data_IF_726384810237
#
_entry.id   IF_726384810237
#
_cell.length_a   1.000
_cell.length_b   1.000
_cell.length_c   1.000
_cell.angle_alpha   90.00
_cell.angle_beta   90.00
_cell.angle_gamma   90.00
#
_symmetry.space_group_name_H-M   'P 1'
#
loop_
_entity.id
_entity.type
_entity.pdbx_description
1 polymer ?
#
# COMPACT_ATOMS: atom_id res chain seq x y z
N UNK A 1 -13.87 -7.37 -1.39
CA UNK A 1 -12.81 -6.42 -1.26
C UNK A 1 -12.32 -6.93 -2.22
N UNK A 2 -11.43 -5.54 -3.20
CA UNK A 2 -10.78 -6.31 -4.45
C UNK A 2 -8.90 -5.68 -4.40
N UNK A 3 -8.36 -6.43 -4.49
CA UNK A 3 -6.82 -5.93 -4.56
C UNK A 3 -6.55 -6.24 -5.39
N UNK A 4 -5.77 -4.86 -6.14
CA UNK A 4 -4.83 -5.19 -7.55
C UNK A 4 -3.29 -4.68 -7.12
N UNK A 5 -2.72 -5.44 -7.78
CA UNK A 5 -1.33 -5.31 -7.53
C UNK A 5 -0.30 -5.19 -8.82
N UNK A 6 0.75 -4.24 -9.04
CA UNK A 6 1.39 -4.10 -10.26
C UNK A 6 2.87 -3.87 -10.25
N UNK A 7 3.68 -4.99 -10.56
CA UNK A 7 4.96 -4.71 -10.82
C UNK A 7 5.58 -4.26 -11.29
N UNK A 8 6.51 -2.96 -11.60
CA UNK A 8 7.14 -1.98 -12.61
C UNK A 8 8.76 -2.41 -12.44
N UNK A 9 9.01 -3.07 -13.40
CA UNK A 9 10.61 -3.24 -13.56
C UNK A 9 11.40 -2.23 -14.21
N UNK A 10 12.44 -2.16 -14.19
CA UNK A 10 14.00 -1.11 -14.76
C UNK A 10 14.64 -1.06 -13.63
N UNK A 11 15.38 0.06 -13.56
CA UNK A 11 16.27 0.60 -12.87
C UNK A 11 15.97 0.83 -11.08
N UNK A 12 14.61 0.98 -11.00
CA UNK A 12 13.81 1.27 -10.09
C UNK A 12 12.87 0.86 -9.97
N UNK A 13 12.78 -1.07 -9.53
CA UNK A 13 11.73 -1.70 -9.33
C UNK A 13 10.63 -1.49 -8.72
N UNK A 14 9.54 -1.28 -8.42
CA UNK A 14 8.51 -0.90 -7.39
C UNK A 14 7.17 -1.99 -7.38
N UNK A 15 6.68 -1.97 -6.30
CA UNK A 15 5.26 -2.31 -6.72
C UNK A 15 4.26 -1.36 -6.48
N UNK A 16 3.14 -1.66 -6.84
CA UNK A 16 1.64 -0.36 -6.36
C UNK A 16 0.67 -1.48 -5.95
N UNK A 17 0.33 -1.49 -4.63
CA UNK A 17 -1.32 -1.79 -4.15
C UNK A 17 -2.23 -1.26 -4.47
N UNK A 18 -3.17 -1.79 -4.78
CA UNK A 18 -4.38 -1.17 -4.86
C UNK A 18 -5.90 -1.55 -4.02
N UNK A 19 -6.39 -1.38 -3.11
CA UNK A 19 -7.53 -2.20 -2.31
C UNK A 19 -8.83 -1.25 -2.48
N UNK A 20 -9.78 -1.66 -3.09
CA UNK A 20 -11.22 -1.26 -3.10
C UNK A 20 -11.79 -2.33 -1.73
N UNK A 21 -12.38 -1.65 -0.61
CA UNK A 21 -13.01 -2.04 0.46
C UNK A 21 -14.29 -1.23 1.01
N UNK A 22 -15.71 -1.71 0.61
CA UNK A 22 -16.60 -1.25 1.12
C UNK A 22 -17.60 -2.56 1.91
N UNK A 23 -17.95 -2.51 2.82
CA UNK A 23 -19.28 -3.27 3.14
C UNK A 23 -20.41 -2.19 2.74
N UNK A 24 -21.55 -3.63 2.39
CA UNK A 24 -22.58 -2.57 1.38
C UNK A 24 -23.54 -2.21 2.69
N UNK A 25 -23.80 -2.71 3.72
CA UNK A 25 -24.36 -2.70 5.50
C UNK A 25 -23.41 -1.58 5.97
N UNK A 26 -22.31 -1.04 5.80
CA UNK A 26 -21.54 0.09 6.14
C UNK A 26 -21.59 1.10 6.06
N UNK A 27 -21.91 2.40 7.42
CA UNK A 27 -21.46 3.88 7.25
C UNK A 27 -19.88 3.95 6.91
N UNK A 28 -19.49 5.69 7.38
CA UNK A 28 -18.83 6.14 7.38
C UNK A 28 -17.43 5.89 8.58
N UNK A 29 -18.10 5.23 9.44
CA UNK A 29 -17.67 4.82 10.92
C UNK A 29 -17.49 3.03 10.90
N UNK A 30 -17.00 2.83 9.79
CA UNK A 30 -16.64 1.50 9.85
C UNK A 30 -15.12 1.07 9.51
N UNK A 31 -14.54 0.57 10.49
CA UNK A 31 -12.80 -0.08 10.97
C UNK A 31 -12.62 -0.55 9.41
N UNK A 32 -11.52 -0.55 8.97
CA UNK A 32 -10.94 -1.18 7.42
C UNK A 32 -9.09 -1.63 8.10
N UNK A 33 -8.70 -2.36 8.23
CA UNK A 33 -7.64 -2.58 8.37
C UNK A 33 -6.87 -2.93 7.14
N UNK A 34 -5.49 -2.37 6.47
CA UNK A 34 -4.82 -2.85 5.18
C UNK A 34 -3.51 -3.41 6.26
N UNK A 35 -2.99 -4.59 6.06
CA UNK A 35 -2.17 -5.63 6.96
C UNK A 35 -1.40 -5.89 5.94
N UNK A 36 -0.16 -5.75 6.43
CA UNK A 36 0.85 -6.52 6.08
C UNK A 36 1.81 -7.47 6.70
N UNK A 37 2.15 -8.91 7.05
CA UNK A 37 3.13 -9.33 7.79
C UNK A 37 4.16 -9.14 7.49
N UNK A 38 4.91 -8.74 8.42
CA UNK A 38 6.72 -8.75 8.38
C UNK A 38 6.96 -10.04 9.16
N UNK A 39 8.53 -10.26 8.41
CA UNK A 39 9.05 -11.07 8.80
C UNK A 39 9.96 -10.82 10.21
N UNK A 40 10.18 -11.92 10.95
CA UNK A 40 10.84 -11.33 12.33
C UNK A 40 12.19 -10.96 12.77
N UNK A 41 12.85 -11.16 11.57
CA UNK A 41 14.26 -10.40 11.61
C UNK A 41 14.62 -8.47 11.25
N UNK A 42 13.57 -8.34 10.52
CA UNK A 42 12.85 -6.93 9.89
C UNK A 42 12.79 -6.30 11.42
N UNK A 43 12.97 -4.82 11.32
CA UNK A 43 12.70 -3.70 12.08
C UNK A 43 12.20 -2.38 11.16
N UNK A 44 11.66 -1.22 12.10
CA UNK A 44 11.46 -0.27 11.70
C UNK A 44 13.19 0.39 11.37
N UNK A 45 13.10 1.47 10.15
CA UNK A 45 14.32 2.72 10.13
C UNK A 45 13.66 3.26 11.76
N UNK A 46 14.69 4.11 12.78
CA UNK A 46 14.10 4.59 13.67
C UNK A 46 14.20 5.95 13.01
N UNK A 47 13.44 7.43 13.42
CA UNK A 47 13.39 8.58 13.28
C UNK A 47 14.39 8.95 13.90
N UNK A 48 14.98 10.68 13.28
CA UNK A 48 14.70 11.10 12.33
C UNK A 48 15.05 9.99 10.97
N UNK A 49 14.44 10.31 9.64
CA UNK A 49 14.48 9.64 8.50
C UNK A 49 15.24 10.60 7.75
N UNK A 50 15.92 9.80 7.53
CA UNK A 50 16.98 10.13 6.05
C UNK A 50 15.94 11.18 5.28
N UNK A 51 16.81 12.46 4.24
CA UNK A 51 16.46 13.18 3.45
C UNK A 51 15.83 12.54 2.37
N UNK A 52 14.63 12.85 1.91
CA UNK A 52 13.52 12.24 0.74
C UNK A 52 12.23 10.97 1.00
N UNK A 53 12.11 11.00 2.53
CA UNK A 53 11.36 10.25 3.21
C UNK A 53 10.11 11.37 4.03
N UNK A 54 8.79 10.71 3.75
CA UNK A 54 8.31 11.43 5.06
C UNK A 54 7.54 10.57 6.15
N UNK A 55 8.08 11.02 7.37
CA UNK A 55 7.43 10.39 8.61
C UNK A 55 6.39 10.12 8.71
N UNK A 56 5.48 10.75 8.29
CA UNK A 56 4.25 10.85 8.11
C UNK A 56 3.89 9.75 7.18
N UNK A 57 3.92 9.47 5.44
CA UNK A 57 3.60 8.37 4.70
C UNK A 57 4.32 7.47 4.82
N UNK A 58 5.74 7.09 5.30
CA UNK A 58 6.64 6.08 5.04
C UNK A 58 6.93 5.80 6.16
N UNK A 59 7.18 4.36 5.30
CA UNK A 59 7.68 3.26 6.71
C UNK A 59 8.59 2.85 6.24
N UNK A 60 9.58 2.15 6.30
CA UNK A 60 10.76 1.75 6.10
C UNK A 60 11.32 0.28 6.71
N UNK A 61 11.08 -0.75 6.68
CA UNK A 61 11.78 -1.95 6.86
C UNK A 61 13.24 -2.08 6.85
N UNK A 62 13.62 -2.23 7.54
CA UNK A 62 14.99 -3.08 7.12
C UNK A 62 15.57 -4.07 8.08
N UNK A 63 16.78 -5.01 7.55
CA UNK A 63 17.03 -6.11 8.10
C UNK A 63 18.46 -5.53 9.21
N UNK A 64 18.93 -6.68 10.46
CA UNK A 64 20.03 -6.51 11.10
C UNK A 64 21.11 -6.16 10.32
N UNK A 65 21.35 -4.78 10.65
CA UNK A 65 23.16 -4.76 10.00
C UNK A 65 23.74 -5.70 9.99
N UNK A 66 24.22 -6.51 10.64
CA UNK A 66 25.16 -7.83 10.64
C UNK A 66 24.62 -8.77 9.73
N UNK A 67 23.26 -8.55 9.08
CA UNK A 67 23.13 -9.93 8.36
C UNK A 67 22.76 -9.44 6.88
N UNK A 68 22.77 -8.15 6.58
CA UNK A 68 23.24 -7.45 5.30
C UNK A 68 22.78 -5.77 5.60
N UNK A 69 21.85 -5.26 4.22
CA UNK A 69 20.96 -3.94 4.38
C UNK A 69 20.04 -3.90 2.86
N UNK A 70 19.28 -5.21 3.22
CA UNK A 70 18.19 -4.40 2.52
C UNK A 70 17.01 -4.01 3.29
N UNK A 71 16.44 -3.09 2.44
CA UNK A 71 15.42 -2.18 2.83
C UNK A 71 13.76 -2.40 2.28
N UNK A 72 12.87 -2.27 2.73
CA UNK A 72 11.96 -2.01 1.91
C UNK A 72 11.23 -0.77 2.47
N UNK A 73 10.77 0.64 1.30
CA UNK A 73 10.12 1.45 1.66
C UNK A 73 8.51 0.63 1.44
N UNK A 74 7.41 0.96 2.48
CA UNK A 74 6.23 1.16 2.29
C UNK A 74 5.73 2.54 2.62
N UNK A 75 5.50 3.27 0.87
CA UNK A 75 4.98 4.20 0.71
C UNK A 75 2.80 4.39 0.95
N UNK A 76 2.51 5.13 1.68
CA UNK A 76 1.33 5.24 1.61
C UNK A 76 0.93 6.39 1.00
N UNK A 77 0.26 6.14 -0.30
CA UNK A 77 0.06 6.97 -1.53
C UNK A 77 -1.32 7.93 -1.23
N UNK A 78 -2.69 7.08 -0.94
CA UNK A 78 -3.45 6.95 -0.20
C UNK A 78 -4.18 5.96 0.92
N UNK A 79 -5.27 6.91 1.54
CA UNK A 79 -5.98 5.68 2.61
C UNK A 79 -6.63 6.88 3.36
N UNK A 80 -8.07 6.86 2.98
CA UNK A 80 -8.91 7.50 2.94
C UNK A 80 -10.21 7.51 4.49
N UNK A 81 -10.41 8.51 4.58
CA UNK A 81 -11.70 8.46 6.42
C UNK A 81 -10.25 8.73 7.46
N UNK A 82 -10.95 8.85 8.70
CA UNK A 82 -10.57 9.21 9.86
C UNK A 82 -9.46 8.10 10.51
N UNK A 83 -8.79 8.64 10.73
CA UNK A 83 -7.86 7.61 11.97
C UNK A 83 -8.37 7.56 13.28
N UNK A 84 -8.48 6.40 13.72
CA UNK A 84 -9.22 5.86 14.91
C UNK A 84 -8.00 6.41 16.08
N UNK A 85 -6.81 6.10 15.76
CA UNK A 85 -5.86 6.79 16.61
C UNK A 85 -4.99 7.84 16.08
N UNK A 86 -4.09 8.34 16.72
CA UNK A 86 -3.35 9.45 15.94
C UNK A 86 -2.16 9.27 15.15
N UNK A 87 -2.16 7.82 15.37
CA UNK A 87 -1.16 7.23 14.80
C UNK A 87 -1.51 6.59 12.74
N UNK A 88 -0.88 7.07 12.08
CA UNK A 88 -1.29 6.49 10.72
C UNK A 88 -1.11 5.25 10.09
N UNK A 89 -0.17 4.29 11.15
CA UNK A 89 -0.37 2.61 11.23
C UNK A 89 0.18 2.34 12.36
N UNK A 90 0.00 0.84 12.91
CA UNK A 90 0.46 0.64 13.87
C UNK A 90 1.47 -0.60 13.01
N UNK A 91 2.87 -0.28 14.21
CA UNK A 91 3.61 -2.18 13.93
C UNK A 91 3.49 -2.47 15.38
N UNK A 92 2.47 -3.76 15.24
CA UNK A 92 2.42 -4.61 16.44
C UNK A 92 3.11 -5.99 15.83
N UNK A 93 3.75 -6.09 17.48
CA UNK A 93 4.79 -7.61 17.64
C UNK A 93 3.63 -8.76 18.35
N UNK A 94 2.60 -8.80 17.59
CA UNK A 94 1.54 -9.80 18.43
C UNK A 94 2.00 -11.54 18.85
N UNK A 95 2.31 -11.52 19.81
CA UNK A 95 2.88 -12.89 20.53
C UNK A 95 1.40 -13.91 20.47
N UNK A 96 1.01 -14.64 19.26
CA UNK A 96 -0.02 -15.44 19.08
C UNK A 96 0.57 -16.64 20.06
N UNK A 97 -0.66 -16.99 20.70
CA UNK A 97 -0.03 -18.38 21.33
C UNK A 97 -1.10 -19.67 20.54
N UNK A 98 -0.06 -20.45 19.98
CA UNK A 98 -0.89 -21.45 19.34
C UNK A 98 -1.06 -22.75 20.19
N UNK A 99 -1.67 -23.11 20.25
CA UNK A 99 -2.39 -24.65 21.13
C UNK A 99 -1.19 -25.86 20.75
N UNK A 100 -0.37 -25.43 20.38
CA UNK A 100 0.43 -26.36 20.23
C UNK A 100 2.30 -26.28 20.59
N UNK A 101 2.11 -25.10 21.54
CA UNK A 101 3.04 -24.87 22.35
C UNK A 101 4.65 -24.23 22.02
N UNK A 102 4.42 -23.32 20.67
CA UNK A 102 5.39 -22.72 20.44
C UNK A 102 4.96 -21.04 20.50
N UNK A 103 5.44 -19.77 21.15
CA UNK A 103 5.01 -18.69 20.85
C UNK A 103 6.22 -17.77 19.56
N UNK A 104 5.31 -17.83 18.74
CA UNK A 104 5.55 -17.13 17.32
C UNK A 104 5.43 -15.39 17.23
N UNK A 105 6.33 -14.94 17.74
CA UNK A 105 5.75 -13.16 17.53
C UNK A 105 5.31 -12.94 16.14
N UNK A 106 4.50 -12.73 15.54
CA UNK A 106 4.10 -12.28 14.32
C UNK A 106 4.36 -10.82 14.00
N UNK A 107 5.43 -10.03 13.58
CA UNK A 107 4.94 -8.71 13.23
C UNK A 107 4.25 -8.37 12.25
N UNK A 108 3.84 -7.10 12.20
CA UNK A 108 2.70 -6.83 11.53
C UNK A 108 2.40 -5.31 11.34
N UNK A 109 1.94 -5.39 10.02
CA UNK A 109 2.22 -3.50 9.94
C UNK A 109 0.90 -3.48 9.28
N UNK A 110 0.17 -2.49 10.10
CA UNK A 110 -1.31 -2.14 10.16
C UNK A 110 -1.74 -0.92 9.79
N UNK A 111 -2.41 -0.81 8.26
CA UNK A 111 -3.05 0.63 8.24
C UNK A 111 -4.44 0.99 8.59
N UNK A 112 -4.70 1.24 9.78
CA UNK A 112 -6.44 1.41 10.16
C UNK A 112 -6.98 2.87 9.71
N UNK A 113 -8.39 2.53 9.16
CA UNK A 113 -8.75 3.73 8.61
C UNK A 113 -10.51 3.34 8.92
N UNK A 114 -11.38 4.70 9.61
CA UNK A 114 -12.55 4.92 9.43
C UNK A 114 -13.28 5.57 8.76
N UNK A 115 -13.85 4.51 7.48
CA UNK A 115 -14.52 5.21 5.73
C UNK A 115 -15.60 4.40 5.79
N UNK A 116 -16.64 4.75 4.58
CA UNK A 116 -16.88 3.79 3.84
C UNK A 116 -16.38 3.26 3.18
N UNK A 117 -15.18 3.78 2.55
CA UNK A 117 -14.20 3.38 1.61
C UNK A 117 -12.92 3.98 2.02
N UNK A 118 -11.98 3.25 2.30
CA UNK A 118 -11.05 3.82 2.55
C UNK A 118 -9.55 3.83 1.33
N UNK A 119 -10.41 3.42 0.40
CA UNK A 119 -9.09 3.82 -0.94
C UNK A 119 -7.55 3.13 -1.08
N UNK A 120 -6.92 2.00 -0.31
CA UNK A 120 -5.71 1.99 -0.15
C UNK A 120 -5.09 2.21 -1.18
N UNK A 121 -3.99 2.99 -1.07
CA UNK A 121 -2.80 2.79 -2.49
C UNK A 121 -1.50 3.19 -2.02
N UNK A 122 -0.74 1.65 -2.12
CA UNK A 122 0.21 1.35 -1.22
C UNK A 122 1.55 1.14 -2.23
N UNK A 123 2.52 2.11 -2.08
CA UNK A 123 3.71 1.46 -2.93
C UNK A 123 4.89 0.98 -1.98
N UNK A 124 5.35 -0.13 -2.86
CA UNK A 124 6.44 -0.62 -2.00
C UNK A 124 7.65 -0.32 -2.87
N UNK A 125 8.84 -0.25 -2.45
CA UNK A 125 9.98 -0.07 -2.97
C UNK A 125 11.92 -0.81 -2.33
N UNK A 126 12.12 -2.13 -2.83
CA UNK A 126 13.20 -1.95 -1.94
C UNK A 126 14.53 -1.29 -2.43
N UNK A 127 15.20 -1.17 -1.35
CA UNK A 127 16.39 -0.53 -1.94
C UNK A 127 17.25 -0.46 -0.84
N UNK A 128 18.40 0.09 -1.01
CA UNK A 128 19.26 0.11 0.04
C UNK A 128 20.37 1.47 0.81
N UNK A 129 20.89 1.12 1.74
CA UNK A 129 21.23 2.80 2.41
C UNK A 129 21.88 3.13 1.99
N UNK A 130 21.78 4.31 1.53
CA UNK A 130 22.13 5.15 0.51
C UNK A 130 21.19 5.66 -1.41
N UNK A 131 20.86 4.38 -0.91
CA UNK A 131 20.54 4.48 -2.40
C UNK A 131 19.07 5.64 -2.66
N UNK A 132 18.86 6.13 -3.84
CA UNK A 132 17.82 6.58 -4.17
C UNK A 132 16.71 6.23 -3.67
N UNK A 133 15.36 6.94 -2.85
CA UNK A 133 13.96 6.96 -2.62
C UNK A 133 13.26 7.78 -3.45
N UNK A 134 11.86 6.89 -4.09
CA UNK A 134 11.08 8.12 -4.70
C UNK A 134 10.54 9.21 -3.76
N UNK A 135 10.44 10.20 -4.82
CA UNK A 135 9.48 11.46 -3.74
C UNK A 135 7.93 10.72 -4.78
N UNK A 136 6.94 11.49 -4.11
CA UNK A 136 5.57 11.45 -4.52
C UNK A 136 5.11 12.72 -4.54
N UNK A 137 4.17 12.88 -5.65
CA UNK A 137 2.92 14.56 -5.74
C UNK A 137 1.91 13.95 -6.11
N UNK A 138 0.80 14.91 -5.80
CA UNK A 138 -0.76 14.67 -6.32
C UNK A 138 -0.53 15.65 -7.33
N UNK A 139 -0.74 15.24 -8.25
CA UNK A 139 -1.36 16.43 -9.31
C UNK A 139 -2.64 16.95 -9.71
N UNK A 140 -3.11 17.91 -9.66
CA UNK A 140 -3.92 18.59 -9.87
C UNK A 140 -5.66 17.79 -10.15
N UNK A 141 -4.99 16.68 -10.95
CA UNK A 141 -5.83 16.13 -12.39
C UNK A 141 -6.51 15.26 -11.11
N UNK A 142 -5.75 14.46 -10.11
CA UNK A 142 -5.75 13.40 -9.05
C UNK A 142 -4.91 11.96 -9.52
N UNK A 143 -3.91 12.41 -10.91
CA UNK A 143 -2.99 11.60 -10.75
C UNK A 143 -2.05 11.81 -9.94
N UNK A 144 -1.05 10.63 -9.70
CA UNK A 144 -0.14 10.42 -8.63
C UNK A 144 1.55 10.59 -9.41
N UNK A 145 2.04 11.14 -9.46
CA UNK A 145 3.67 10.87 -9.97
C UNK A 145 4.58 10.37 -8.72
N UNK A 146 5.19 9.50 -9.20
CA UNK A 146 5.93 9.24 -8.39
C UNK A 146 7.68 9.13 -9.19
N UNK A 147 8.98 9.88 -8.43
CA UNK A 147 9.94 10.10 -8.89
C UNK A 147 11.33 9.96 -8.34
N UNK A 148 12.13 9.63 -9.10
CA UNK A 148 13.76 9.18 -8.97
C UNK A 148 14.58 10.28 -9.56
N UNK A 149 15.57 10.18 -9.55
CA UNK A 149 16.91 10.60 -9.97
C UNK A 149 16.93 10.19 -11.63
N UNK A 150 16.15 10.71 -12.47
CA UNK A 150 16.00 10.48 -14.22
C UNK A 150 15.07 9.54 -14.52
N UNK A 151 13.82 9.10 -13.35
CA UNK A 151 12.56 8.38 -13.73
C UNK A 151 11.19 8.81 -13.00
N UNK A 152 10.44 9.28 -13.67
CA UNK A 152 9.38 9.59 -13.83
C UNK A 152 8.28 8.92 -14.14
N UNK A 153 7.52 8.38 -13.42
CA UNK A 153 6.20 7.61 -13.81
C UNK A 153 4.66 7.90 -13.25
N UNK A 154 4.27 7.85 -13.47
CA UNK A 154 2.49 8.54 -13.40
C UNK A 154 1.78 7.61 -13.51
N UNK A 155 0.78 7.40 -12.25
CA UNK A 155 0.14 6.14 -11.95
C UNK A 155 -1.31 6.98 -12.21
N UNK A 156 -2.29 6.67 -12.49
CA UNK A 156 -3.73 7.09 -12.89
C UNK A 156 -4.59 6.07 -12.21
N UNK A 157 -5.39 6.44 -11.63
CA UNK A 157 -6.48 5.96 -11.09
C UNK A 157 -7.69 5.88 -11.55
N UNK A 158 -8.60 4.80 -12.06
CA UNK A 158 -9.76 4.93 -12.41
C UNK A 158 -11.08 4.12 -11.89
N UNK A 159 -12.13 4.76 -11.42
CA UNK A 159 -13.23 3.86 -11.31
C UNK A 159 -13.74 2.93 -11.91
N UNK A 160 -13.89 1.54 -12.15
CA UNK A 160 -14.74 0.85 -12.80
C UNK A 160 -16.08 0.70 -12.50
N UNK A 161 -17.27 0.74 -12.71
CA UNK A 161 -18.57 0.23 -12.77
C UNK A 161 -18.64 -1.29 -13.05
N UNK A 162 -19.06 -2.46 -12.16
CA UNK A 162 -19.43 -3.72 -12.88
C UNK A 162 -21.27 -4.20 -12.16
N UNK A 163 -21.49 -4.26 -13.06
CA UNK A 163 -22.76 -4.74 -12.31
C UNK A 163 -22.62 -6.56 -11.51
N UNK A 164 -22.93 -6.55 -10.54
CA UNK A 164 -22.80 -8.21 -10.25
C UNK A 164 -23.84 -8.48 -8.94
N UNK A 165 -24.65 -9.76 -9.63
CA UNK A 165 -26.13 -10.23 -8.91
C UNK A 165 -26.97 -8.67 -8.82
N UNK A 166 -27.04 -8.41 -10.04
CA UNK A 166 -27.79 -6.97 -9.66
C UNK A 166 -27.38 -6.06 -9.27
N UNK A 167 -26.41 -5.51 -8.46
CA UNK A 167 -25.51 -4.21 -8.27
C UNK A 167 -24.47 -4.18 -8.47
N UNK A 168 -24.43 -2.55 -8.42
CA UNK A 168 -23.38 -1.82 -8.65
C UNK A 168 -22.41 -2.13 -7.99
N UNK A 169 -21.23 -2.21 -8.08
CA UNK A 169 -19.81 -2.66 -7.76
C UNK A 169 -18.49 -1.90 -8.14
N UNK A 170 -17.77 -0.72 -7.45
CA UNK A 170 -16.71 -0.05 -7.95
C UNK A 170 -15.96 -0.65 -7.61
N UNK A 171 -15.13 -0.81 -8.65
CA UNK A 171 -13.17 -1.11 -8.71
C UNK A 171 -12.48 -0.46 -8.79
N UNK A 172 -11.60 0.21 -7.98
CA UNK A 172 -10.41 1.37 -8.78
C UNK A 172 -9.56 0.67 -9.67
N UNK A 173 -9.69 0.34 -11.13
CA UNK A 173 -8.14 0.18 -11.78
C UNK A 173 -7.38 1.04 -11.72
N UNK A 174 -6.19 0.69 -12.19
CA UNK A 174 -4.78 1.92 -12.73
C UNK A 174 -3.95 1.56 -13.26
N UNK A 175 -3.41 2.44 -13.93
CA UNK A 175 -2.51 2.54 -15.22
C UNK A 175 -1.57 3.19 -14.71
N UNK A 176 -0.33 3.00 -15.08
CA UNK A 176 1.26 4.04 -14.82
C UNK A 176 1.80 3.99 -16.09
N UNK A 177 2.31 4.94 -16.59
CA UNK A 177 3.38 5.38 -17.81
C UNK A 177 4.53 6.11 -17.25
N UNK A 178 5.00 5.76 -18.47
CA UNK A 178 6.84 6.35 -18.19
C UNK A 178 7.39 6.72 -19.30
N UNK A 179 7.54 8.01 -19.52
CA UNK A 179 7.41 8.61 -20.83
C UNK A 179 6.45 8.87 -21.93
N UNK A 180 5.59 8.68 -21.27
CA UNK A 180 3.94 8.29 -22.26
C UNK A 180 3.60 6.81 -22.41
N UNK A 181 4.39 5.92 -22.29
CA UNK A 181 4.28 4.38 -22.63
C UNK A 181 3.74 4.07 -21.39
N UNK A 182 2.77 3.16 -21.43
CA UNK A 182 1.83 1.94 -20.62
C UNK A 182 2.82 1.15 -20.00
N UNK A 183 3.07 1.36 -19.10
CA UNK A 183 3.85 -0.21 -18.36
C UNK A 183 2.95 -1.25 -17.75
N UNK A 184 1.45 -0.17 -16.86
CA UNK A 184 0.85 -1.65 -16.22
C UNK A 184 -0.49 -0.96 -16.89
N UNK A 185 -1.35 -2.02 -16.99
CA UNK A 185 -3.15 -1.25 -17.25
C UNK A 185 -3.55 -2.41 -16.34
N UNK A 186 -4.70 -2.06 -15.21
CA UNK A 186 -5.20 -3.08 -14.67
C UNK A 186 -6.35 -3.10 -15.08
N UNK A 187 -7.33 -2.07 -15.90
CA UNK A 187 -8.51 -2.03 -16.30
C UNK A 187 -8.69 -3.21 -16.93
N UNK A 188 -10.54 -3.65 -16.64
CA UNK A 188 -10.73 -4.79 -17.03
C UNK A 188 -10.14 -6.22 -16.79
N UNK A 189 -9.05 -6.23 -15.97
CA UNK A 189 -8.64 -7.67 -15.28
C UNK A 189 -9.13 -8.16 -14.29
N UNK A 190 -9.91 -7.57 -13.35
CA UNK A 190 -10.92 -7.95 -12.69
C UNK A 190 -12.70 -8.59 -12.86
N UNK A 191 -12.76 -9.24 -12.85
CA UNK A 191 -14.24 -10.14 -12.93
C UNK A 191 -14.32 -10.02 -11.79
N UNK A 192 -15.49 -9.72 -11.14
CA UNK A 192 -16.05 -9.67 -9.66
C UNK A 192 -16.88 -11.07 -9.43
N UNK A 193 -16.50 -11.75 -8.88
CA UNK A 193 -17.18 -13.38 -8.73
C UNK A 193 -18.30 -13.76 -8.20
N UNK A 194 -18.42 -12.53 -6.76
CA UNK A 194 -19.75 -12.54 -6.18
C UNK A 194 -20.03 -11.34 -5.29
N UNK A 195 -21.30 -10.94 -4.52
CA UNK A 195 -21.32 -10.25 -3.83
C UNK A 195 -21.67 -10.92 -2.38
N UNK A 196 -21.33 -10.69 -1.55
CA UNK A 196 -21.92 -11.19 -0.33
C UNK A 196 -22.54 -10.43 0.98
N UNK A 197 -23.82 -10.39 0.66
CA UNK A 197 -24.79 -10.08 1.17
C UNK A 197 -24.48 -10.08 2.86
#
# INVERSE_FOLDING_TARGET
VYRLAGMVRGTYPYVVIVDDLEKMTGGANTKYEWLAQIPEDLTLLPTPYPAGLDPVRDIVLMEPAETGDRRLLIRILTAEGSRPNNALYEFDEAKTYYQWGSDRAAKRFIIERLSERPNYRVLLYPFREGEAVPTHTEEASGNLVVEWSGQRDTLVFEDQVQTVGGEDVTISGFRIFRSGNTLIDTRGEVEPNDIRM
#
